data_IF_510471568357
#
_entry.id   IF_510471568357
#
_cell.length_a   1.000
_cell.length_b   1.000
_cell.length_c   1.000
_cell.angle_alpha   90.00
_cell.angle_beta   90.00
_cell.angle_gamma   90.00
#
_symmetry.space_group_name_H-M   'P 1'
#
loop_
_entity.id
_entity.type
_entity.pdbx_description
1 polymer ?
#
# COMPACT_ATOMS: atom_id res chain seq x y z
N UNK A 1 9.66 -31.24 42.09
CA UNK A 1 9.96 -29.92 42.76
C UNK A 1 10.34 -28.85 42.08
N UNK A 2 11.53 -29.45 41.67
CA UNK A 2 12.26 -28.47 40.59
C UNK A 2 11.64 -28.55 39.13
N UNK A 3 11.46 -29.88 39.00
CA UNK A 3 10.62 -29.81 37.22
C UNK A 3 9.13 -28.82 37.34
N UNK A 4 8.63 -28.35 38.38
CA UNK A 4 6.98 -27.79 38.48
C UNK A 4 7.42 -25.99 38.09
N UNK A 5 8.71 -25.76 39.30
CA UNK A 5 8.95 -24.39 39.20
C UNK A 5 10.02 -23.87 37.24
N UNK A 6 10.54 -25.12 37.16
CA UNK A 6 11.08 -25.11 35.46
C UNK A 6 10.29 -24.79 34.68
N UNK A 7 9.27 -25.64 34.55
CA UNK A 7 7.65 -25.18 33.77
C UNK A 7 6.91 -23.83 33.93
N UNK A 8 6.83 -23.67 35.71
CA UNK A 8 6.43 -22.26 35.14
C UNK A 8 7.00 -20.96 35.17
N UNK A 9 8.55 -21.03 35.44
CA UNK A 9 9.47 -20.15 34.87
C UNK A 9 9.27 -19.87 33.37
N UNK A 10 9.37 -21.03 32.62
CA UNK A 10 9.39 -21.18 31.18
C UNK A 10 7.94 -20.63 30.59
N UNK A 11 6.72 -21.13 31.00
CA UNK A 11 5.75 -20.47 31.32
C UNK A 11 5.44 -18.93 31.22
N UNK A 12 5.66 -18.46 32.03
CA UNK A 12 5.91 -16.85 32.46
C UNK A 12 6.70 -16.19 31.66
N UNK A 13 8.01 -16.25 31.07
CA UNK A 13 8.83 -16.02 30.01
C UNK A 13 7.99 -16.43 28.93
N UNK A 14 7.04 -17.22 28.60
CA UNK A 14 6.38 -17.49 27.64
C UNK A 14 5.24 -15.95 27.34
N UNK A 15 4.90 -15.82 28.63
CA UNK A 15 3.54 -15.25 28.36
C UNK A 15 4.59 -13.52 28.65
N UNK A 16 5.58 -13.32 28.85
CA UNK A 16 6.12 -12.32 28.75
C UNK A 16 6.84 -11.94 27.79
N UNK A 17 6.98 -13.18 26.32
CA UNK A 17 7.75 -13.17 25.13
C UNK A 17 6.76 -12.84 24.26
N UNK A 18 5.68 -13.29 24.35
CA UNK A 18 4.00 -12.89 23.68
C UNK A 18 3.65 -10.99 23.73
N UNK A 19 4.51 -10.32 24.79
CA UNK A 19 4.08 -9.01 25.15
C UNK A 19 4.82 -8.48 24.51
N UNK A 20 6.12 -8.99 24.01
CA UNK A 20 7.48 -7.95 24.02
C UNK A 20 7.71 -7.67 22.44
N UNK A 21 6.60 -8.23 21.57
CA UNK A 21 6.93 -8.42 20.45
C UNK A 21 7.72 -7.13 19.67
N UNK A 22 8.56 -7.76 18.90
CA UNK A 22 9.54 -6.50 18.00
C UNK A 22 8.80 -6.08 16.64
N UNK A 23 8.89 -5.02 16.13
CA UNK A 23 8.31 -4.63 15.06
C UNK A 23 8.21 -5.44 13.89
N UNK A 24 9.01 -6.16 13.90
CA UNK A 24 8.54 -6.85 12.57
C UNK A 24 7.63 -8.34 12.32
N UNK A 25 8.06 -8.83 13.87
CA UNK A 25 7.04 -10.13 14.22
C UNK A 25 5.70 -9.16 14.61
N UNK A 26 5.40 -8.07 15.04
CA UNK A 26 4.75 -7.45 14.79
C UNK A 26 3.66 -6.99 13.69
N UNK A 27 4.58 -6.49 12.53
CA UNK A 27 3.91 -6.41 11.28
C UNK A 27 3.31 -7.32 10.24
N UNK A 28 3.88 -8.88 10.71
CA UNK A 28 3.53 -9.98 10.18
C UNK A 28 2.31 -10.36 11.16
N UNK A 29 2.34 -10.25 12.46
CA UNK A 29 0.99 -10.77 13.14
C UNK A 29 0.16 -9.79 12.63
N UNK A 30 0.36 -8.50 12.87
CA UNK A 30 -0.85 -7.69 12.70
C UNK A 30 -1.27 -7.50 11.02
N UNK A 31 -0.63 -8.16 9.90
CA UNK A 31 -1.28 -8.52 8.96
C UNK A 31 -2.03 -9.93 8.84
N UNK A 32 -1.44 -10.53 9.61
CA UNK A 32 -2.04 -12.06 9.92
C UNK A 32 -3.51 -11.81 10.61
N UNK A 33 -3.63 -10.55 11.62
CA UNK A 33 -4.72 -10.62 12.06
C UNK A 33 -5.47 -9.86 11.60
N UNK A 34 -5.33 -8.83 10.61
CA UNK A 34 -6.28 -8.74 9.88
C UNK A 34 -7.11 -9.16 8.74
N UNK A 35 -6.79 -10.06 8.94
CA UNK A 35 -7.23 -11.01 7.15
C UNK A 35 -8.66 -11.78 8.07
N UNK A 36 -9.05 -12.03 8.99
CA UNK A 36 -9.92 -12.15 9.46
C UNK A 36 -10.78 -10.88 9.42
N UNK A 37 -10.95 -9.44 10.25
CA UNK A 37 -11.94 -8.74 10.04
C UNK A 37 -11.96 -8.20 8.51
N UNK A 38 -11.46 -8.21 7.32
CA UNK A 38 -11.06 -7.84 6.07
C UNK A 38 -11.86 -9.18 5.79
N UNK A 39 -11.85 -10.52 5.51
CA UNK A 39 -12.69 -11.25 5.33
C UNK A 39 -14.02 -10.95 5.61
N UNK A 40 -14.24 -10.51 6.68
CA UNK A 40 -15.74 -10.39 7.60
C UNK A 40 -16.51 -8.94 7.01
N UNK A 41 -15.49 -8.02 6.64
CA UNK A 41 -15.54 -6.88 5.56
C UNK A 41 -16.05 -7.10 4.26
N UNK A 42 -15.71 -8.11 3.81
CA UNK A 42 -16.00 -8.64 1.91
C UNK A 42 -17.49 -9.23 2.21
N UNK A 43 -17.29 -9.71 3.13
CA UNK A 43 -18.88 -10.56 3.54
C UNK A 43 -19.40 -9.95 3.59
N UNK A 44 -19.55 -8.69 4.40
CA UNK A 44 -20.67 -7.81 4.50
C UNK A 44 -20.75 -6.95 3.77
N UNK A 45 -20.15 -6.32 2.79
CA UNK A 45 -20.05 -5.66 1.62
C UNK A 45 -20.65 -6.47 0.59
N UNK A 46 -20.57 -7.69 0.31
CA UNK A 46 -20.60 -8.44 -0.86
C UNK A 46 -21.78 -9.12 -0.62
N UNK A 47 -22.44 -9.46 0.33
CA UNK A 47 -24.08 -10.25 0.79
C UNK A 47 -24.59 -9.14 1.39
N UNK A 48 -24.67 -8.04 1.65
CA UNK A 48 -24.77 -6.66 2.29
C UNK A 48 -26.62 -6.95 2.29
N UNK A 49 -27.67 -6.82 2.92
CA UNK A 49 -28.74 -6.73 2.25
C UNK A 49 -29.64 -5.16 3.33
N UNK A 50 -28.39 -4.87 4.02
CA UNK A 50 -28.64 -3.50 4.79
C UNK A 50 -27.88 -2.64 4.73
N UNK A 51 -28.45 -1.32 4.79
CA UNK A 51 -27.38 -0.56 4.78
C UNK A 51 -26.51 0.07 5.63
N UNK A 52 -26.94 -0.61 6.80
CA UNK A 52 -26.13 -0.60 8.24
C UNK A 52 -24.98 -2.04 7.93
N UNK A 53 -25.36 -2.88 7.81
CA UNK A 53 -24.65 -4.10 7.56
C UNK A 53 -23.12 -3.43 6.51
N UNK A 54 -23.60 -2.76 5.35
CA UNK A 54 -22.37 -2.60 4.20
C UNK A 54 -21.76 -2.01 4.93
N UNK A 55 -22.40 -0.63 5.72
CA UNK A 55 -21.24 0.55 5.72
C UNK A 55 -20.28 -0.50 7.22
N UNK A 56 -20.95 -0.96 7.93
CA UNK A 56 -19.97 -1.35 8.98
C UNK A 56 -18.66 -2.35 8.47
N UNK A 57 -19.49 -2.88 7.05
CA UNK A 57 -17.97 -3.57 6.24
C UNK A 57 -17.49 -2.70 5.86
N UNK A 58 -17.31 -1.67 5.20
CA UNK A 58 -17.07 -0.92 4.51
C UNK A 58 -15.98 -0.02 5.87
N UNK A 59 -16.25 0.21 7.07
CA UNK A 59 -15.89 0.44 8.21
C UNK A 59 -14.51 -0.24 8.73
N UNK A 60 -14.95 -1.39 8.46
CA UNK A 60 -13.76 -2.81 8.68
C UNK A 60 -12.92 -2.50 8.12
N UNK A 61 -13.33 -3.16 6.75
CA UNK A 61 -12.32 -2.41 5.00
C UNK A 61 -11.59 -1.47 4.98
N UNK A 62 -11.71 -0.44 6.11
CA UNK A 62 -11.21 0.89 5.79
C UNK A 62 -10.28 1.05 6.70
N UNK A 63 -10.47 -0.16 8.20
CA UNK A 63 -9.70 0.08 9.03
C UNK A 63 -8.55 -1.38 8.82
N UNK A 64 -8.78 -2.46 8.29
CA UNK A 64 -7.56 -3.70 7.92
C UNK A 64 -6.92 -2.44 6.55
N UNK A 65 -7.47 -2.21 5.06
CA UNK A 65 -6.78 -1.45 4.40
C UNK A 65 -5.98 -0.67 5.13
N UNK A 66 -6.50 0.23 6.13
CA UNK A 66 -5.34 1.13 6.74
C UNK A 66 -3.90 0.49 7.46
N UNK A 67 -4.76 -0.32 8.36
CA UNK A 67 -3.35 -1.44 8.91
C UNK A 67 -1.98 -2.36 8.23
N UNK A 68 -2.85 -2.76 6.71
CA UNK A 68 -1.94 -3.30 5.67
C UNK A 68 -1.15 -2.58 5.11
N UNK A 69 -1.71 -1.19 4.78
CA UNK A 69 -1.21 0.53 4.01
C UNK A 69 0.50 0.60 5.06
N UNK A 70 0.07 0.42 5.87
CA UNK A 70 1.40 1.24 6.83
C UNK A 70 2.57 -0.43 7.38
N UNK A 71 1.78 -1.50 7.62
CA UNK A 71 2.68 -2.90 7.85
C UNK A 71 3.39 -3.35 6.18
N UNK A 72 2.73 -3.29 5.29
CA UNK A 72 3.43 -3.80 4.19
C UNK A 72 4.34 -2.78 3.49
N UNK A 73 4.61 -1.49 3.45
CA UNK A 73 6.03 -1.15 3.09
C UNK A 73 6.87 -1.20 4.35
N UNK A 74 6.67 -1.66 5.51
CA UNK A 74 7.71 -1.62 6.24
C UNK A 74 8.04 -3.11 6.25
N UNK A 75 7.21 -4.06 6.43
CA UNK A 75 7.97 -5.10 6.06
C UNK A 75 8.89 -5.25 4.59
N UNK A 76 8.33 -4.71 3.81
CA UNK A 76 9.08 -4.30 2.62
C UNK A 76 10.62 -3.86 2.74
N UNK A 77 10.30 -2.57 3.91
CA UNK A 77 11.54 -2.25 3.88
C UNK A 77 12.84 -2.76 5.25
N UNK A 78 12.36 -3.78 5.82
CA UNK A 78 13.22 -4.72 6.79
C UNK A 78 13.34 -5.77 5.74
N UNK A 79 12.72 -6.27 4.74
CA UNK A 79 13.44 -7.67 4.00
C UNK A 79 14.21 -7.38 2.67
N UNK A 80 14.05 -5.90 2.31
CA UNK A 80 15.05 -5.29 1.16
C UNK A 80 16.16 -5.06 1.64
N UNK A 81 16.97 -5.54 1.11
CA UNK A 81 18.25 -4.73 0.51
C UNK A 81 18.41 -3.51 0.16
N UNK A 82 19.75 -2.68 1.01
CA UNK A 82 19.84 -1.03 0.34
C UNK A 82 19.51 -0.36 -1.11
N UNK A 83 20.25 -1.71 -1.79
CA UNK A 83 20.15 -1.16 -3.60
C UNK A 83 18.99 -1.48 -4.08
N UNK A 84 17.89 -2.23 -3.56
CA UNK A 84 16.66 -3.17 -4.04
C UNK A 84 15.20 -2.61 -3.56
N UNK A 85 15.63 -1.89 -2.79
CA UNK A 85 14.36 -1.01 -1.17
C UNK A 85 13.73 -0.08 -2.26
N UNK A 86 14.02 0.46 -3.55
CA UNK A 86 13.31 1.44 -4.29
C UNK A 86 12.32 0.87 -5.10
N UNK A 87 12.93 -0.70 -5.56
CA UNK A 87 12.29 -1.18 -6.41
C UNK A 87 11.38 -1.93 -5.76
N UNK A 88 11.29 -2.64 -4.77
CA UNK A 88 10.60 -3.45 -3.87
C UNK A 88 9.44 -2.41 -3.27
N UNK A 89 9.42 -1.49 -2.93
CA UNK A 89 8.81 -0.17 -2.61
C UNK A 89 8.22 0.34 -3.85
N UNK A 90 8.19 0.20 -5.11
CA UNK A 90 7.28 0.37 -6.22
C UNK A 90 6.51 -0.66 -6.47
N UNK A 91 6.58 -2.16 -6.56
CA UNK A 91 6.05 -2.89 -6.24
C UNK A 91 5.28 -2.87 -5.39
N UNK A 92 4.86 -2.20 -3.72
CA UNK A 92 3.52 -2.29 -3.29
C UNK A 92 2.45 -1.14 -4.04
N UNK A 93 2.59 -0.33 -4.79
CA UNK A 93 2.21 0.71 -5.47
C UNK A 93 1.76 -0.21 -6.82
N UNK A 94 2.51 -0.95 -7.45
CA UNK A 94 1.90 -1.96 -8.22
C UNK A 94 0.83 -2.36 -7.91
N UNK A 95 0.80 -3.62 -7.20
CA UNK A 95 -0.08 -4.34 -6.76
C UNK A 95 -1.35 -3.34 -5.81
N UNK A 96 -1.14 -1.96 -5.30
CA UNK A 96 -2.77 -1.38 -5.32
C UNK A 96 -3.12 -1.16 -6.73
N UNK A 97 -2.27 -1.27 -7.85
CA UNK A 97 -3.25 -0.36 -9.02
C UNK A 97 -4.15 -1.52 -10.08
N UNK A 98 -3.12 -3.01 -9.50
CA UNK A 98 -3.32 -4.09 -10.11
C UNK A 98 -4.63 -4.70 -9.65
N UNK A 99 -4.81 -4.52 -7.92
CA UNK A 99 -5.97 -4.70 -7.56
C UNK A 99 -7.13 -4.02 -7.87
N UNK A 100 -7.09 -2.92 -7.95
CA UNK A 100 -8.15 -2.13 -8.49
C UNK A 100 -8.62 -2.39 -10.05
N UNK A 101 -7.88 -2.94 -10.79
CA UNK A 101 -8.16 -3.51 -12.17
C UNK A 101 -8.48 -4.81 -12.22
N UNK A 102 -8.03 -5.62 -11.17
CA UNK A 102 -8.86 -6.48 -11.21
C UNK A 102 -10.08 -6.79 -10.74
N UNK A 103 -10.52 -5.31 -9.64
CA UNK A 103 -11.78 -4.65 -9.11
C UNK A 103 -13.06 -4.49 -10.62
N UNK A 104 -12.55 -3.66 -11.04
CA UNK A 104 -13.16 -3.31 -12.27
C UNK A 104 -13.45 -4.48 -13.08
N UNK A 105 -12.26 -5.22 -13.64
CA UNK A 105 -12.60 -6.20 -14.41
C UNK A 105 -13.94 -6.94 -13.61
N UNK A 106 -14.22 -7.69 -12.19
CA UNK A 106 -15.04 -8.30 -11.55
C UNK A 106 -16.03 -7.65 -11.65
N UNK A 107 -16.06 -6.53 -11.39
CA UNK A 107 -17.76 -5.66 -11.59
C UNK A 107 -17.98 -5.98 -13.23
N UNK A 108 -17.20 -5.53 -13.96
CA UNK A 108 -17.71 -5.70 -15.28
C UNK A 108 -17.99 -6.97 -15.93
N UNK A 109 -17.82 -8.32 -15.45
CA UNK A 109 -17.85 -9.57 -15.47
C UNK A 109 -18.69 -10.39 -14.89
N UNK A 110 -18.89 -9.90 -13.43
CA UNK A 110 -20.70 -9.84 -12.28
C UNK A 110 -20.72 -8.78 -11.77
N UNK A 111 -21.69 -7.85 -12.07
CA UNK A 111 -22.57 -7.08 -11.45
C UNK A 111 -22.60 -7.12 -10.08
N UNK A 112 -22.93 -8.26 -9.59
CA UNK A 112 -23.36 -8.66 -8.28
C UNK A 112 -22.84 -8.69 -7.07
N UNK A 113 -21.65 -7.87 -7.26
CA UNK A 113 -20.91 -7.33 -5.55
C UNK A 113 -20.00 -8.78 -4.73
N UNK A 114 -20.49 -9.93 -5.20
CA UNK A 114 -20.28 -11.22 -4.25
C UNK A 114 -18.99 -11.73 -4.66
N UNK A 115 -18.57 -11.87 -6.05
CA UNK A 115 -17.17 -12.02 -6.36
C UNK A 115 -16.26 -11.74 -5.91
N UNK A 116 -15.55 -10.24 -4.96
CA UNK A 116 -15.07 -9.87 -4.28
C UNK A 116 -14.79 -10.67 -3.11
N UNK A 117 -16.04 -11.49 -2.69
CA UNK A 117 -15.18 -11.87 -1.41
C UNK A 117 -14.53 -13.27 -1.63
N UNK A 118 -15.01 -13.72 -2.70
CA UNK A 118 -13.95 -15.00 -3.12
C UNK A 118 -13.26 -14.99 -3.47
N UNK A 119 -12.60 -13.51 -4.05
CA UNK A 119 -10.84 -13.13 -4.75
C UNK A 119 -10.27 -13.47 -2.97
N UNK A 120 -10.89 -12.40 -2.29
CA UNK A 120 -10.52 -12.20 -1.29
C UNK A 120 -9.98 -13.37 -0.26
N UNK A 121 -11.05 -14.35 -0.68
CA UNK A 121 -10.68 -15.32 0.29
C UNK A 121 -9.68 -16.15 -0.33
N UNK A 122 -9.70 -16.63 -1.52
CA UNK A 122 -8.47 -16.86 -2.14
C UNK A 122 -6.94 -16.51 -2.15
N UNK A 123 -6.78 -15.27 -1.90
CA UNK A 123 -5.71 -14.52 -1.63
C UNK A 123 -5.35 -14.64 -0.18
N UNK A 124 -5.85 -14.57 1.33
CA UNK A 124 -5.84 -15.08 2.52
C UNK A 124 -5.53 -16.51 2.54
N UNK A 125 -5.99 -17.28 1.82
CA UNK A 125 -5.76 -18.65 2.22
C UNK A 125 -4.37 -19.15 1.72
N UNK A 126 -3.59 -18.63 0.48
CA UNK A 126 -3.15 -18.51 -0.35
C UNK A 126 -2.03 -18.23 0.99
N UNK A 127 -2.05 -17.01 0.82
CA UNK A 127 -1.00 -16.40 2.65
C UNK A 127 -0.85 -17.06 3.28
N UNK A 128 -1.88 -17.53 3.87
CA UNK A 128 -2.00 -18.32 5.21
C UNK A 128 -1.07 -19.97 5.10
N UNK A 129 -1.12 -20.32 3.92
CA UNK A 129 0.13 -21.72 3.64
C UNK A 129 1.32 -21.27 3.63
N UNK A 130 1.75 -20.12 2.84
CA UNK A 130 3.12 -19.61 2.88
C UNK A 130 3.55 -19.04 4.41
N UNK A 131 3.35 -19.63 5.50
CA UNK A 131 3.56 -18.70 6.60
C UNK A 131 4.55 -19.27 7.50
N UNK A 132 5.55 -20.01 6.62
CA UNK A 132 7.07 -20.85 6.63
C UNK A 132 8.15 -19.30 6.31
N UNK A 133 7.72 -18.43 5.58
CA UNK A 133 8.79 -17.66 4.40
C UNK A 133 9.23 -16.40 5.35
N UNK A 134 7.70 -16.22 6.28
CA UNK A 134 8.16 -14.48 6.64
C UNK A 134 8.65 -14.44 7.78
N UNK A 135 9.25 -15.29 8.73
CA UNK A 135 9.33 -15.12 9.90
C UNK A 135 10.72 -14.51 10.67
N UNK A 136 11.30 -13.86 9.68
CA UNK A 136 12.07 -12.66 9.70
C UNK A 136 13.50 -13.24 10.77
N UNK A 137 14.18 -13.17 10.31
CA UNK A 137 15.82 -12.71 11.14
C UNK A 137 15.92 -12.61 11.93
N UNK A 138 15.20 -11.37 12.46
CA UNK A 138 15.31 -10.41 13.77
C UNK A 138 14.64 -11.15 15.08
N UNK A 139 13.45 -11.91 14.94
CA UNK A 139 12.95 -12.69 15.76
C UNK A 139 13.69 -14.18 15.94
N UNK A 140 14.34 -14.52 14.84
CA UNK A 140 15.28 -15.67 15.31
C UNK A 140 16.45 -15.11 15.75
N UNK A 141 17.26 -13.72 15.54
CA UNK A 141 18.27 -13.05 16.32
C UNK A 141 18.24 -12.96 17.64
N UNK A 142 16.65 -12.40 18.28
CA UNK A 142 16.76 -12.50 19.83
C UNK A 142 16.79 -13.99 20.50
N UNK A 143 16.34 -15.20 20.10
CA UNK A 143 16.38 -16.22 20.36
C UNK A 143 17.49 -17.84 19.94
N UNK A 144 17.84 -17.07 18.89
CA UNK A 144 18.39 -18.56 18.12
C UNK A 144 19.53 -17.96 16.86
N UNK A 145 20.07 -17.95 17.13
CA UNK A 145 21.70 -17.19 16.60
C UNK A 145 21.54 -18.06 15.33
N UNK A 146 20.79 -19.26 14.92
CA UNK A 146 21.57 -20.83 14.18
C UNK A 146 20.17 -20.56 13.02
N UNK A 147 19.07 -20.04 13.77
CA UNK A 147 17.63 -19.86 12.56
C UNK A 147 17.94 -19.04 11.95
N UNK A 148 18.46 -18.09 12.68
CA UNK A 148 18.63 -16.05 11.85
C UNK A 148 19.75 -16.43 10.98
N UNK A 149 20.48 -17.36 10.82
CA UNK A 149 21.57 -18.01 9.72
C UNK A 149 20.61 -18.42 8.94
N UNK A 150 19.67 -19.47 9.41
CA UNK A 150 18.84 -20.27 7.93
C UNK A 150 18.12 -19.18 7.33
N UNK A 151 17.45 -18.50 8.31
CA UNK A 151 16.33 -17.85 7.52
C UNK A 151 17.04 -16.59 6.39
N UNK A 152 18.05 -15.91 6.56
CA UNK A 152 19.00 -14.94 5.88
C UNK A 152 19.51 -16.08 4.53
N UNK A 153 19.77 -16.79 4.75
CA UNK A 153 20.44 -17.66 3.82
C UNK A 153 19.17 -18.23 2.64
N UNK A 154 18.48 -18.68 3.58
CA UNK A 154 16.88 -18.69 2.23
C UNK A 154 16.96 -17.73 1.73
N UNK A 155 16.60 -16.12 2.28
CA UNK A 155 16.38 -15.12 1.92
C UNK A 155 17.14 -14.80 0.64
N UNK A 156 18.20 -14.43 1.10
CA UNK A 156 19.23 -14.03 0.13
C UNK A 156 19.94 -15.00 -0.72
N UNK A 157 19.70 -16.35 -0.53
CA UNK A 157 20.16 -17.75 -1.13
C UNK A 157 21.81 -17.90 -0.73
N UNK A 158 21.76 -19.10 -1.44
CA UNK A 158 23.09 -19.99 -0.49
C UNK A 158 24.23 -19.40 -0.20
N UNK A 159 24.74 -18.64 -1.91
CA UNK A 159 25.89 -18.51 -2.20
C UNK A 159 26.10 -17.26 -1.39
N UNK A 160 25.51 -16.28 -0.69
CA UNK A 160 25.54 -14.55 -0.08
C UNK A 160 26.31 -15.34 1.39
N UNK A 161 27.30 -13.52 1.38
CA UNK A 161 28.45 -13.55 2.40
C UNK A 161 26.68 -13.20 3.63
N UNK A 162 26.18 -13.47 4.43
CA UNK A 162 25.74 -13.38 5.38
C UNK A 162 25.92 -12.28 6.79
N UNK A 163 27.45 -13.26 6.92
CA UNK A 163 28.33 -12.79 8.14
C UNK A 163 28.16 -11.19 8.28
N UNK A 164 28.00 -10.02 7.10
CA UNK A 164 28.11 -8.75 7.48
C UNK A 164 27.18 -8.41 7.89
N UNK A 165 25.98 -8.55 6.59
CA UNK A 165 24.50 -8.16 7.19
C UNK A 165 24.12 -9.12 8.23
N UNK A 166 24.22 -9.70 9.17
CA UNK A 166 24.26 -10.60 10.28
C UNK A 166 24.78 -9.64 11.59
N UNK A 167 26.03 -9.07 11.65
CA UNK A 167 26.68 -8.20 12.42
C UNK A 167 26.30 -6.59 12.26
N UNK A 168 25.88 -6.29 10.70
CA UNK A 168 25.29 -5.04 10.97
C UNK A 168 23.74 -4.80 11.55
N UNK A 169 22.91 -5.78 11.22
CA UNK A 169 21.61 -6.08 12.36
C UNK A 169 21.71 -6.67 14.06
N UNK A 170 22.46 -7.33 14.31
CA UNK A 170 23.38 -7.45 15.85
C UNK A 170 23.16 -6.12 16.57
N UNK A 171 24.22 -5.36 15.26
CA UNK A 171 24.62 -3.76 16.34
C UNK A 171 23.09 -2.82 16.09
N UNK A 172 22.68 -3.07 15.47
CA UNK A 172 21.13 -2.18 15.40
C UNK A 172 20.28 -2.73 16.06
N UNK A 173 20.08 -3.99 16.47
CA UNK A 173 19.43 -4.18 17.70
C UNK A 173 19.72 -4.25 19.09
N UNK A 174 21.13 -4.34 19.28
CA UNK A 174 21.88 -3.90 20.54
C UNK A 174 21.72 -2.23 20.53
N UNK A 175 21.61 -1.55 19.70
CA UNK A 175 21.67 -0.26 19.08
C UNK A 175 19.84 0.04 19.71
N UNK A 176 18.79 -0.72 19.38
CA UNK A 176 17.55 -0.67 19.50
C UNK A 176 17.11 -0.78 21.45
N UNK A 177 17.84 -1.42 21.80
CA UNK A 177 17.51 -1.72 23.45
C UNK A 177 17.68 -0.33 24.14
N UNK A 178 18.20 0.87 23.67
CA UNK A 178 17.88 2.27 23.71
C UNK A 178 16.28 2.54 23.16
N UNK A 179 15.55 2.33 24.35
CA UNK A 179 14.24 2.93 24.53
C UNK A 179 13.47 2.83 23.27
N UNK A 180 11.69 2.74 23.78
CA UNK A 180 10.74 3.07 22.90
C UNK A 180 11.08 4.62 22.66
N UNK A 181 10.95 4.83 20.73
CA UNK A 181 11.20 5.55 20.45
C UNK A 181 9.51 7.11 20.99
N UNK A 182 10.33 7.76 22.07
CA UNK A 182 9.10 8.77 22.55
C UNK A 182 8.78 9.67 21.95
N UNK A 183 7.55 10.17 22.22
CA UNK A 183 7.39 11.21 21.70
C UNK A 183 8.17 12.66 20.97
N UNK A 184 9.12 12.44 22.43
CA UNK A 184 10.06 13.49 22.47
C UNK A 184 11.13 13.51 21.83
N UNK A 185 11.40 12.44 21.39
CA UNK A 185 12.81 12.23 20.29
C UNK A 185 12.14 12.39 18.76
N UNK A 186 10.94 11.92 18.97
CA UNK A 186 10.33 12.86 17.28
C UNK A 186 10.96 14.32 17.39
N UNK A 187 11.21 15.09 18.38
CA UNK A 187 11.23 16.56 17.91
C UNK A 187 12.67 16.48 18.13
N UNK A 188 13.31 15.92 17.89
CA UNK A 188 14.45 16.48 17.28
C UNK A 188 14.65 17.16 15.78
N UNK A 189 15.78 17.84 15.14
CA UNK A 189 15.72 18.74 14.62
C UNK A 189 16.13 17.62 13.06
N UNK A 190 16.84 16.32 13.37
CA UNK A 190 17.26 15.50 12.42
C UNK A 190 16.15 14.60 11.93
N UNK A 191 15.44 14.37 12.82
CA UNK A 191 13.84 13.10 12.73
C UNK A 191 12.75 13.89 12.04
N UNK A 192 12.57 14.91 12.83
CA UNK A 192 11.69 16.02 12.41
C UNK A 192 11.48 16.92 11.07
N UNK A 193 12.85 16.74 10.11
CA UNK A 193 12.54 17.12 8.97
C UNK A 193 12.27 16.43 7.93
N UNK A 194 13.08 15.20 7.81
CA UNK A 194 13.05 14.14 7.08
C UNK A 194 11.26 13.84 7.26
N UNK A 195 10.58 13.90 8.34
CA UNK A 195 9.42 13.08 8.31
C UNK A 195 8.43 13.94 8.47
N UNK A 196 8.66 15.44 8.76
CA UNK A 196 7.40 16.71 8.13
C UNK A 196 7.43 16.78 6.75
N UNK A 197 8.65 16.21 6.17
CA UNK A 197 8.38 16.07 4.58
C UNK A 197 7.54 14.92 4.02
N UNK A 198 7.48 13.62 4.92
CA UNK A 198 6.78 12.91 4.28
C UNK A 198 5.28 13.17 4.53
N UNK A 199 5.32 13.50 5.94
CA UNK A 199 3.75 13.94 5.98
C UNK A 199 2.89 14.85 5.27
N UNK A 200 3.94 16.05 4.77
CA UNK A 200 3.19 17.08 4.32
C UNK A 200 3.07 16.41 2.66
N UNK A 201 4.17 15.66 1.77
CA UNK A 201 4.36 14.70 0.88
C UNK A 201 2.80 14.05 0.56
N UNK A 202 2.53 13.25 2.14
CA UNK A 202 1.47 11.74 1.86
C UNK A 202 0.41 13.01 2.07
N UNK A 203 -0.05 13.88 2.63
CA UNK A 203 -1.17 15.08 2.56
C UNK A 203 -1.24 15.55 1.08
N UNK A 204 -0.61 15.44 0.09
CA UNK A 204 -0.89 16.62 -0.73
C UNK A 204 -1.25 15.54 -2.04
N UNK A 205 -0.65 13.90 -1.34
CA UNK A 205 -0.54 13.36 -2.40
C UNK A 205 -2.18 13.10 -2.26
N UNK A 206 -3.27 13.09 -1.74
CA UNK A 206 -4.33 12.35 -1.30
C UNK A 206 -5.07 14.31 -1.59
N UNK A 207 -4.50 15.49 -1.46
CA UNK A 207 -5.31 16.68 -1.45
C UNK A 207 -5.37 16.74 -3.46
N UNK A 208 -4.58 15.88 -4.16
CA UNK A 208 -4.96 15.69 -5.73
C UNK A 208 -6.40 15.75 -6.12
N UNK A 209 -6.70 15.09 -4.92
CA UNK A 209 -8.17 14.56 -5.48
C UNK A 209 -8.58 13.73 -6.03
N UNK A 210 -7.10 12.63 -5.97
CA UNK A 210 -7.50 11.19 -6.94
C UNK A 210 -8.50 10.28 -6.45
N UNK A 211 -8.43 9.92 -4.78
CA UNK A 211 -9.44 9.34 -4.29
C UNK A 211 -10.88 9.72 -4.63
N UNK A 212 -11.09 11.13 -5.17
CA UNK A 212 -12.60 12.12 -5.64
C UNK A 212 -12.85 11.22 -7.14
N UNK A 213 -11.74 11.42 -7.31
CA UNK A 213 -11.42 10.96 -8.82
C UNK A 213 -12.31 9.31 -9.00
N UNK A 214 -11.39 8.71 -8.61
CA UNK A 214 -11.39 7.12 -8.85
C UNK A 214 -12.37 6.17 -8.02
N UNK A 215 -12.91 7.23 -6.94
CA UNK A 215 -14.81 6.63 -6.70
C UNK A 215 -15.38 6.88 -7.67
N UNK A 216 -15.13 8.53 -7.74
CA UNK A 216 -16.26 8.93 -9.11
C UNK A 216 -16.04 8.74 -9.91
N UNK A 217 -15.05 7.99 -10.91
CA UNK A 217 -14.61 7.87 -12.27
C UNK A 217 -16.03 7.48 -12.57
N UNK A 218 -17.11 5.73 -12.73
CA UNK A 218 -18.15 6.07 -13.30
C UNK A 218 -19.18 7.17 -14.13
N UNK A 219 -19.21 7.80 -12.44
CA UNK A 219 -20.01 8.87 -11.97
C UNK A 219 -20.07 10.60 -13.27
N UNK A 220 -18.46 10.40 -13.23
CA UNK A 220 -17.95 11.46 -14.02
C UNK A 220 -17.94 11.49 -15.67
N UNK A 221 -18.06 9.51 -15.91
CA UNK A 221 -17.98 9.00 -17.68
C UNK A 221 -19.77 9.40 -17.43
N UNK A 222 -20.10 9.09 -16.91
CA UNK A 222 -21.88 8.92 -17.21
C UNK A 222 -22.10 10.12 -17.37
N UNK A 223 -22.18 11.57 -16.36
CA UNK A 223 -22.65 12.46 -16.61
C UNK A 223 -21.72 13.50 -18.21
N UNK A 224 -20.57 12.54 -18.50
CA UNK A 224 -20.03 13.14 -19.96
C UNK A 224 -20.75 12.79 -21.19
N UNK A 225 -21.70 12.44 -20.75
CA UNK A 225 -22.36 11.59 -21.89
C UNK A 225 -21.85 10.86 -22.68
N UNK A 226 -20.64 9.86 -22.87
CA UNK A 226 -19.76 8.83 -23.71
C UNK A 226 -20.47 7.99 -24.28
N UNK A 227 -20.56 7.39 -25.39
CA UNK A 227 -21.16 6.36 -26.02
C UNK A 227 -20.63 4.76 -25.28
N UNK A 228 -19.84 4.90 -24.91
CA UNK A 228 -19.23 3.61 -24.31
C UNK A 228 -19.70 3.31 -22.94
N UNK A 229 -20.18 1.90 -22.46
CA UNK A 229 -20.10 1.91 -21.07
C UNK A 229 -19.48 2.09 -20.28
N UNK A 230 -20.07 2.55 -19.45
CA UNK A 230 -19.52 3.05 -17.77
C UNK A 230 -17.98 2.17 -16.82
N UNK A 231 -18.72 0.58 -17.15
CA UNK A 231 -17.69 -0.15 -16.07
C UNK A 231 -16.90 -0.21 -17.55
N UNK A 232 -16.67 -0.33 -18.70
CA UNK A 232 -15.71 -0.73 -19.69
C UNK A 232 -14.11 0.06 -20.06
N UNK A 233 -15.39 1.92 -19.44
CA UNK A 233 -14.29 2.75 -19.28
C UNK A 233 -13.52 2.52 -18.02
N UNK A 234 -14.16 2.58 -17.02
CA UNK A 234 -13.26 2.16 -16.04
C UNK A 234 -12.18 0.92 -15.63
N UNK A 235 -12.35 0.25 -16.54
CA UNK A 235 -11.58 -1.20 -17.30
C UNK A 235 -10.24 -0.26 -17.76
N UNK A 236 -10.80 0.21 -18.93
CA UNK A 236 -9.37 0.93 -19.83
C UNK A 236 -8.39 1.90 -18.70
N UNK A 237 -8.90 2.92 -17.68
CA UNK A 237 -8.44 3.59 -17.02
C UNK A 237 -7.01 2.36 -15.70
N UNK A 238 -7.80 1.07 -15.51
CA UNK A 238 -7.14 0.55 -15.05
C UNK A 238 -6.07 -0.43 -15.75
N UNK A 239 -5.93 -0.52 -16.96
CA UNK A 239 -5.16 -0.82 -17.39
C UNK A 239 -4.04 -0.04 -18.02
N UNK A 240 -4.31 1.29 -18.38
CA UNK A 240 -3.42 2.30 -18.43
C UNK A 240 -2.85 2.78 -17.12
N UNK A 241 -3.28 2.90 -15.88
CA UNK A 241 -2.70 3.48 -14.97
C UNK A 241 -1.67 1.74 -14.23
N UNK A 242 -1.85 0.74 -14.69
CA UNK A 242 -0.60 -0.21 -14.52
C UNK A 242 -0.03 -0.56 -15.04
N UNK A 243 0.06 0.23 -16.53
CA UNK A 243 1.38 0.45 -17.68
C UNK A 243 1.61 1.87 -17.19
N UNK A 244 0.94 2.50 -16.74
CA UNK A 244 2.10 4.05 -15.94
C UNK A 244 2.50 3.75 -14.96
N UNK A 245 2.10 3.06 -14.12
CA UNK A 245 3.11 2.57 -13.33
C UNK A 245 3.93 2.04 -12.81
N UNK A 246 4.43 0.82 -13.89
CA UNK A 246 4.96 -0.14 -14.05
C UNK A 246 6.39 1.20 -15.33
N UNK A 247 5.73 2.02 -15.86
CA UNK A 247 6.90 2.64 -16.56
C UNK A 247 7.43 3.95 -15.21
N UNK A 248 6.61 3.99 -14.71
CA UNK A 248 6.78 4.80 -13.60
C UNK A 248 7.93 4.09 -12.46
N UNK A 249 7.81 3.13 -12.37
CA UNK A 249 9.08 1.83 -11.54
C UNK A 249 10.48 2.06 -12.12
N UNK A 250 10.32 2.17 -13.57
CA UNK A 250 11.77 2.56 -14.56
C UNK A 250 12.29 3.84 -14.25
N UNK A 251 11.65 4.55 -14.54
CA UNK A 251 11.41 6.21 -14.71
C UNK A 251 12.07 6.90 -13.64
N UNK A 252 11.82 6.38 -12.14
CA UNK A 252 12.02 6.91 -10.79
C UNK A 252 13.69 6.73 -10.44
N UNK A 253 14.18 5.59 -11.42
CA UNK A 253 15.26 5.54 -10.77
C UNK A 253 16.54 6.23 -11.77
N UNK A 254 15.49 6.84 -12.81
CA UNK A 254 16.57 7.70 -13.94
C UNK A 254 16.42 9.01 -14.01
N UNK A 255 15.10 9.49 -13.56
CA UNK A 255 14.63 10.79 -13.95
C UNK A 255 14.78 11.63 -12.56
N UNK A 256 15.55 10.95 -11.45
CA UNK A 256 15.00 11.35 -10.23
C UNK A 256 13.77 11.69 -9.38
N UNK A 257 13.24 11.56 -7.98
CA UNK A 257 11.88 11.16 -7.68
C UNK A 257 11.53 12.76 -7.41
N UNK A 258 12.56 13.72 -7.03
CA UNK A 258 11.86 15.17 -7.46
C UNK A 258 11.34 15.69 -8.46
N UNK A 259 11.77 15.89 -9.66
CA UNK A 259 11.76 16.04 -10.98
C UNK A 259 10.41 15.14 -11.28
N UNK A 260 10.26 14.03 -11.02
CA UNK A 260 8.99 13.28 -11.72
C UNK A 260 7.53 14.06 -10.84
N UNK A 261 7.99 14.11 -9.44
CA UNK A 261 7.14 14.98 -8.73
C UNK A 261 6.50 16.48 -9.54
N UNK A 262 7.49 17.08 -9.51
CA UNK A 262 7.21 18.28 -10.21
C UNK A 262 6.78 18.00 -11.50
N UNK A 263 7.27 17.13 -12.54
CA UNK A 263 6.55 17.16 -13.90
C UNK A 263 4.84 16.52 -13.73
N UNK A 264 4.92 15.74 -13.21
CA UNK A 264 3.50 14.73 -12.67
C UNK A 264 2.71 16.12 -12.05
N UNK A 265 2.66 16.88 -11.16
CA UNK A 265 2.21 18.08 -10.75
C UNK A 265 1.61 18.77 -11.33
N UNK A 266 2.53 19.35 -12.55
CA UNK A 266 2.24 20.51 -13.58
C UNK A 266 1.19 19.71 -14.58
N UNK A 267 1.33 18.37 -15.08
CA UNK A 267 0.62 18.21 -15.86
C UNK A 267 -1.14 18.05 -15.55
N UNK A 268 -1.02 17.20 -14.07
CA UNK A 268 -2.90 17.31 -13.45
C UNK A 268 -2.71 18.92 -12.88
N UNK A 269 -2.19 19.68 -12.55
CA UNK A 269 -3.05 20.78 -12.64
C UNK A 269 -3.27 21.44 -14.47
N UNK A 270 -2.87 21.13 -15.31
CA UNK A 270 -3.88 21.33 -16.58
C UNK A 270 -4.57 20.66 -17.02
N UNK A 271 -4.54 19.14 -16.97
CA UNK A 271 -5.51 17.98 -16.62
C UNK A 271 -7.02 18.76 -15.94
N UNK A 272 -6.91 19.08 -14.82
CA UNK A 272 -8.05 19.71 -13.97
C UNK A 272 -8.40 21.06 -14.10
N UNK A 273 -7.71 22.22 -14.57
CA UNK A 273 -8.56 23.10 -15.48
C UNK A 273 -9.11 23.09 -16.39
N UNK A 274 -8.54 21.65 -17.19
CA UNK A 274 -9.97 21.55 -18.78
C UNK A 274 -10.93 20.84 -18.18
N UNK A 275 -10.61 20.14 -17.24
CA UNK A 275 -11.98 19.46 -16.53
C UNK A 275 -12.46 20.40 -16.24
N UNK A 276 -12.69 21.42 -15.12
CA UNK A 276 -13.12 22.36 -14.56
C UNK A 276 -13.73 23.26 -15.77
N UNK A 277 -13.20 23.66 -16.76
CA UNK A 277 -13.88 24.31 -17.84
C UNK A 277 -14.63 23.39 -18.68
N UNK A 278 -14.52 22.27 -18.73
CA UNK A 278 -15.54 21.23 -19.53
C UNK A 278 -16.92 21.59 -18.47
N UNK A 279 -16.67 21.08 -17.03
CA UNK A 279 -17.90 21.59 -16.78
C UNK A 279 -18.61 22.76 -16.35
N UNK A 280 -17.68 23.83 -16.72
CA UNK A 280 -18.39 25.26 -16.67
C UNK A 280 -19.15 25.10 -17.95
N UNK A 281 -18.66 24.62 -19.37
CA UNK A 281 -19.40 24.93 -20.40
C UNK A 281 -20.19 23.86 -20.42
N UNK A 282 -20.91 23.02 -19.55
CA UNK A 282 -21.95 22.20 -19.48
C UNK A 282 -22.84 22.27 -18.85
N UNK A 283 -22.65 23.63 -17.96
CA UNK A 283 -23.51 24.29 -17.43
C UNK A 283 -23.99 25.29 -17.94
N UNK A 284 -23.38 26.20 -18.94
CA UNK A 284 -23.97 27.45 -19.16
C UNK A 284 -24.42 27.10 -21.11
N UNK A 285 -23.52 26.12 -21.60
CA UNK A 285 -23.36 25.92 -23.47
C UNK A 285 -23.11 24.18 -24.00
N UNK A 286 -24.76 23.77 -23.15
CA UNK A 286 -25.13 22.37 -22.84
C UNK A 286 -24.64 21.90 -24.29
N UNK A 287 -25.19 22.67 -25.30
CA UNK A 287 -24.66 21.92 -26.96
C UNK A 287 -23.68 22.20 -27.20
N UNK A 288 -22.43 22.69 -27.03
CA UNK A 288 -21.13 22.54 -26.74
C UNK A 288 -20.71 21.49 -25.97
N UNK A 289 -21.02 21.38 -25.25
CA UNK A 289 -20.56 20.44 -24.45
C UNK A 289 -20.70 19.14 -24.17
N UNK A 290 -21.81 18.74 -25.36
CA UNK A 290 -21.97 17.23 -26.04
C UNK A 290 -21.41 17.17 -26.78
N UNK A 291 -20.81 17.84 -27.93
CA UNK A 291 -19.99 17.46 -28.90
C UNK A 291 -18.28 17.91 -28.18
N UNK A 292 -17.95 17.77 -27.61
CA UNK A 292 -16.84 17.26 -26.60
C UNK A 292 -16.81 16.62 -25.29
N UNK A 293 -18.16 15.99 -25.58
CA UNK A 293 -18.68 14.88 -24.55
C UNK A 293 -16.37 13.86 -24.52
N UNK A 294 -15.95 13.54 -24.98
CA UNK A 294 -15.26 13.08 -25.05
C UNK A 294 -13.93 13.25 -24.31
N UNK A 295 -13.52 14.78 -24.27
CA UNK A 295 -12.45 15.66 -23.75
C UNK A 295 -12.32 15.39 -21.95
N UNK A 296 -13.27 14.94 -21.49
CA UNK A 296 -13.41 14.81 -19.87
C UNK A 296 -12.42 13.73 -19.54
N UNK A 297 -12.86 12.24 -20.86
CA UNK A 297 -12.51 11.02 -20.87
C UNK A 297 -10.48 11.20 -20.22
N UNK A 298 -10.20 11.91 -22.16
CA UNK A 298 -9.18 11.99 -22.26
C UNK A 298 -8.33 12.56 -21.59
N UNK A 299 -8.71 13.96 -20.81
CA UNK A 299 -8.31 14.63 -19.46
C UNK A 299 -8.06 13.77 -18.39
N UNK A 300 -8.97 12.94 -18.02
CA UNK A 300 -8.78 12.46 -16.63
C UNK A 300 -7.54 10.63 -16.89
N UNK A 301 -7.96 10.21 -18.49
CA UNK A 301 -6.86 9.12 -18.28
C UNK A 301 -4.89 9.88 -18.28
N UNK A 302 -5.06 11.32 -18.92
CA UNK A 302 -4.10 11.96 -18.63
C UNK A 302 -3.22 12.04 -17.55
N UNK A 303 -4.61 12.53 -16.73
CA UNK A 303 -4.90 13.07 -15.27
C UNK A 303 -4.33 11.84 -14.15
N UNK A 304 -4.79 10.54 -14.58
CA UNK A 304 -4.29 9.61 -13.91
C UNK A 304 -3.00 8.82 -14.22
N UNK A 305 -2.54 9.24 -15.42
CA UNK A 305 -1.64 8.44 -16.18
C UNK A 305 -0.20 9.13 -15.25
N UNK A 306 -0.61 10.61 -15.45
CA UNK A 306 0.30 11.31 -14.42
C UNK A 306 0.97 10.99 -13.19
N UNK A 307 -0.29 11.26 -12.36
CA UNK A 307 -0.74 10.90 -10.71
C UNK A 307 0.17 9.48 -10.51
N UNK A 308 -0.05 8.30 -11.70
CA UNK A 308 0.23 7.04 -11.30
C UNK A 308 2.07 7.00 -11.41
N UNK A 309 2.67 7.78 -12.60
CA UNK A 309 4.15 8.10 -12.63
C UNK A 309 4.50 8.95 -11.32
N UNK A 310 4.18 9.92 -10.88
CA UNK A 310 4.72 10.77 -9.67
C UNK A 310 4.06 10.79 -8.63
N UNK A 311 2.92 10.96 -7.88
CA UNK A 311 2.59 10.77 -7.03
C UNK A 311 1.81 9.87 -6.43
N UNK A 312 1.64 8.37 -6.65
CA UNK A 312 1.41 7.22 -6.86
C UNK A 312 2.40 6.42 -5.68
N UNK A 313 3.65 6.40 -6.49
CA UNK A 313 5.12 5.75 -5.58
C UNK A 313 5.86 6.20 -5.24
N UNK A 314 5.84 7.49 -5.83
CA UNK A 314 7.08 8.39 -4.90
C UNK A 314 6.90 8.15 -3.53
N UNK A 315 5.69 8.90 -2.96
CA UNK A 315 5.52 9.03 -1.70
C UNK A 315 5.77 7.79 -0.65
N UNK A 316 5.30 7.03 -1.13
CA UNK A 316 5.83 5.26 -0.67
C UNK A 316 7.07 5.03 -0.33
N UNK A 317 8.18 5.43 -1.58
CA UNK A 317 9.36 4.94 -1.60
C UNK A 317 10.09 5.86 -0.63
N UNK A 318 9.95 7.09 -0.81
CA UNK A 318 10.54 8.28 0.21
C UNK A 318 9.88 7.95 1.77
N UNK A 319 9.08 7.63 1.80
CA UNK A 319 8.86 7.06 3.24
C UNK A 319 9.86 5.91 3.72
N UNK A 320 10.18 4.97 3.05
CA UNK A 320 11.49 3.87 3.09
C UNK A 320 12.56 4.00 2.89
N UNK A 321 12.74 5.48 2.52
CA UNK A 321 14.46 6.10 2.56
C UNK A 321 14.58 6.81 3.16
N UNK A 322 13.84 7.52 4.03
CA UNK A 322 13.89 9.10 5.00
C UNK A 322 13.61 8.53 6.14
N UNK A 323 12.80 7.33 6.23
CA UNK A 323 12.92 7.10 7.66
C UNK A 323 13.90 5.38 8.51
N UNK A 324 14.94 6.39 9.83
CA UNK A 324 15.77 5.83 9.96
C UNK A 324 15.53 4.05 10.47
#
# INVERSE_FOLDING_TARGET
MDDEQHRSLDRTNEEDFVSSGSSVSRTQTEIEAMLVPQLLAAASVGFGNNVLMITVGRLLCGVGGGVTSVAAPVYIGEIATPSQRGLLGSSFQLMLVTGMLLGYLLVHLYPGGGCQFFLDLSFNLYDSHDSCSGKSVYLVLRSDENGAKRALKWLRGKDYCITTELEEIQNSVAKQNIGSLTFRELSKPSILKPFTICVFLMFFSQFTGTNAIVFNLNVIFEASGGKMDSNTQSCIVGVVQVAATIISSILSDRAGRKTLLILSAFAMVICLIVLGVFFYLQKNDPALATSIGWLPLVSLMIYVTFFSIGFGPIPWAIMGELLP
#
